data_IF_168660573376
#
_entry.id   IF_168660573376
#
_cell.length_a   1.000
_cell.length_b   1.000
_cell.length_c   1.000
_cell.angle_alpha   90.00
_cell.angle_beta   90.00
_cell.angle_gamma   90.00
#
_symmetry.space_group_name_H-M   'P 1'
#
loop_
_entity.id
_entity.type
_entity.pdbx_description
1 polymer ?
#
# COMPACT_ATOMS: atom_id res chain seq x y z
N UNK A 1 -14.20 8.54 -27.33
CA UNK A 1 -13.40 8.99 -26.97
C UNK A 1 -12.74 8.05 -25.90
N UNK A 2 -11.22 7.13 -26.19
CA UNK A 2 -10.78 6.88 -24.90
C UNK A 2 -10.13 8.11 -24.21
N UNK A 3 -10.52 7.41 -22.66
CA UNK A 3 -9.99 8.43 -21.74
C UNK A 3 -8.39 7.54 -21.37
N UNK A 4 -7.65 8.20 -20.66
CA UNK A 4 -6.34 8.20 -20.14
C UNK A 4 -6.01 8.39 -18.73
N UNK A 5 -5.38 7.01 -18.45
CA UNK A 5 -4.64 7.35 -16.81
C UNK A 5 -3.45 6.18 -16.52
N UNK A 6 -3.05 6.75 -15.49
CA UNK A 6 -1.30 5.30 -14.78
C UNK A 6 -2.19 4.36 -14.35
N UNK A 7 -1.49 3.67 -13.92
CA UNK A 7 -1.85 2.28 -12.74
C UNK A 7 -1.93 3.13 -11.22
N UNK A 8 -1.20 3.55 -11.10
CA UNK A 8 -0.92 4.39 -9.48
C UNK A 8 0.11 5.08 -8.82
N UNK A 9 1.28 4.13 -8.87
CA UNK A 9 2.82 4.35 -8.12
C UNK A 9 3.53 5.31 -9.13
N UNK A 10 4.31 6.26 -8.61
CA UNK A 10 5.30 6.90 -9.09
C UNK A 10 6.25 6.61 -8.63
N UNK A 11 8.04 7.03 -9.00
CA UNK A 11 8.64 7.15 -8.66
C UNK A 11 8.96 7.70 -7.12
N UNK A 12 9.64 7.69 -6.14
CA UNK A 12 9.87 8.86 -5.28
C UNK A 12 10.93 9.67 -5.49
N UNK A 13 10.36 11.20 -5.41
CA UNK A 13 11.55 11.89 -5.82
C UNK A 13 12.41 12.13 -4.36
N UNK A 14 13.78 12.18 -5.12
CA UNK A 14 14.93 12.27 -4.58
C UNK A 14 14.65 13.38 -2.74
N UNK A 15 13.97 14.50 -3.34
CA UNK A 15 14.28 15.59 -2.26
C UNK A 15 13.01 14.92 -0.61
N UNK A 16 11.92 14.04 -1.20
CA UNK A 16 10.93 13.42 -0.43
C UNK A 16 12.00 12.00 0.49
N UNK A 17 12.70 11.90 -0.11
CA UNK A 17 13.33 10.74 0.48
C UNK A 17 14.60 11.01 1.16
N UNK A 18 15.26 12.08 0.84
CA UNK A 18 16.12 12.60 1.73
C UNK A 18 15.61 13.47 3.43
N UNK A 19 14.39 13.87 2.42
CA UNK A 19 14.11 14.67 4.10
C UNK A 19 12.16 14.46 3.74
N UNK A 20 11.70 13.43 4.40
CA UNK A 20 10.51 13.04 4.49
C UNK A 20 9.78 13.55 5.95
N UNK A 21 8.28 14.52 5.33
CA UNK A 21 7.42 15.08 6.05
C UNK A 21 6.16 15.26 5.31
N UNK A 22 5.50 15.64 6.19
CA UNK A 22 4.11 15.66 5.52
C UNK A 22 3.71 16.76 4.76
N UNK A 23 4.75 18.09 4.99
CA UNK A 23 4.70 18.96 3.75
C UNK A 23 5.50 18.65 2.64
N UNK A 24 6.62 18.25 2.72
CA UNK A 24 6.95 17.21 1.41
C UNK A 24 6.14 15.96 0.63
N UNK A 25 5.83 15.44 1.59
CA UNK A 25 4.75 14.46 0.20
C UNK A 25 3.28 14.88 -0.02
N UNK A 26 3.36 16.40 0.60
CA UNK A 26 2.00 16.99 0.10
C UNK A 26 2.45 18.02 -1.62
N UNK A 27 3.57 18.12 -1.04
CA UNK A 27 4.26 18.94 -2.14
C UNK A 27 4.78 17.73 -3.26
N UNK A 28 4.99 16.86 -3.08
CA UNK A 28 5.26 15.91 -4.29
C UNK A 28 3.53 15.09 -4.87
N UNK A 29 2.99 14.75 -4.24
CA UNK A 29 1.85 14.31 -4.67
C UNK A 29 0.74 15.55 -5.58
N UNK A 30 1.43 16.59 -5.34
CA UNK A 30 1.08 18.22 -6.28
C UNK A 30 1.61 17.98 -7.28
N UNK A 31 3.24 17.56 -7.55
CA UNK A 31 3.93 17.56 -8.41
C UNK A 31 3.43 16.46 -9.00
N UNK A 32 3.25 15.57 -8.75
CA UNK A 32 2.62 13.83 -9.58
C UNK A 32 1.07 14.28 -10.28
N UNK A 33 0.44 15.07 -9.92
CA UNK A 33 -0.79 15.62 -10.19
C UNK A 33 -0.30 16.85 -11.23
N UNK A 34 0.43 17.72 -11.07
CA UNK A 34 0.79 18.47 -11.83
C UNK A 34 1.48 17.95 -13.42
N UNK A 35 2.22 16.87 -13.48
CA UNK A 35 2.98 16.28 -14.31
C UNK A 35 1.68 15.91 -15.01
N UNK A 36 0.88 15.14 -14.58
CA UNK A 36 0.36 13.96 -15.79
C UNK A 36 -0.62 15.04 -16.37
N UNK A 37 -1.33 16.24 -15.96
CA UNK A 37 -2.21 17.18 -16.30
C UNK A 37 -1.34 17.69 -17.63
N UNK A 38 -0.45 17.84 -17.29
CA UNK A 38 0.69 19.16 -18.40
C UNK A 38 0.76 17.85 -19.39
N UNK A 39 0.41 16.62 -19.16
CA UNK A 39 0.30 15.30 -20.40
C UNK A 39 -0.75 14.77 -20.82
N UNK A 40 -1.74 16.17 -20.31
CA UNK A 40 -2.96 15.57 -20.78
C UNK A 40 -3.67 14.40 -20.59
N UNK A 41 -3.30 13.86 -18.95
CA UNK A 41 -4.05 12.44 -18.29
C UNK A 41 -5.18 12.85 -18.15
N UNK A 42 -6.47 12.16 -18.76
CA UNK A 42 -7.71 12.73 -18.25
C UNK A 42 -8.18 11.93 -16.63
N UNK A 43 -7.96 11.11 -15.95
CA UNK A 43 -8.12 10.81 -14.51
C UNK A 43 -6.40 10.78 -14.25
N UNK A 44 -5.87 11.65 -13.40
CA UNK A 44 -4.47 11.48 -13.04
C UNK A 44 -4.58 10.47 -11.50
N UNK A 45 -3.54 9.86 -11.15
CA UNK A 45 -3.16 9.27 -9.84
C UNK A 45 -2.24 9.62 -8.67
N UNK A 46 -2.68 10.00 -7.82
CA UNK A 46 -1.73 10.56 -6.81
C UNK A 46 -0.30 10.42 -6.46
N UNK A 47 -0.33 9.10 -7.19
CA UNK A 47 1.46 8.64 -7.23
C UNK A 47 1.65 7.74 -6.35
N UNK A 48 1.03 7.38 -5.29
CA UNK A 48 0.92 6.28 -3.92
C UNK A 48 2.17 6.65 -2.97
N UNK A 49 2.69 7.69 -3.03
CA UNK A 49 4.05 8.24 -2.24
C UNK A 49 3.77 8.11 -1.06
N UNK A 50 2.55 7.69 0.04
CA UNK A 50 2.52 8.10 1.70
C UNK A 50 2.79 6.69 1.70
N UNK A 51 2.92 5.46 0.58
CA UNK A 51 3.29 3.93 1.32
C UNK A 51 4.77 3.63 0.63
N UNK A 52 5.70 4.82 0.95
CA UNK A 52 6.93 4.50 1.06
C UNK A 52 7.26 5.02 2.00
N UNK A 53 8.18 2.83 2.81
CA UNK A 53 9.28 3.00 3.83
C UNK A 53 10.50 2.47 3.48
N UNK A 54 11.22 3.39 3.51
CA UNK A 54 13.04 3.15 3.62
C UNK A 54 13.10 2.28 4.22
N UNK A 55 12.67 1.89 5.15
CA UNK A 55 12.98 0.42 5.85
C UNK A 55 12.62 -1.01 5.31
N UNK A 56 11.59 -0.90 4.33
CA UNK A 56 11.32 -1.64 3.11
C UNK A 56 11.64 -1.84 2.27
N UNK A 57 13.05 -2.24 1.49
CA UNK A 57 13.01 -1.75 0.20
C UNK A 57 12.80 -2.59 -1.07
N UNK A 58 12.49 -3.67 -0.80
CA UNK A 58 12.19 -5.08 -1.34
C UNK A 58 10.91 -4.87 -2.45
N UNK A 59 10.04 -4.16 -1.64
CA UNK A 59 8.42 -4.33 -1.92
C UNK A 59 7.89 -2.82 -2.36
N UNK A 60 8.23 -1.93 -1.77
CA UNK A 60 8.66 -0.29 -1.25
C UNK A 60 7.65 0.16 -0.13
N UNK A 61 7.49 -1.04 0.63
CA UNK A 61 6.62 -1.08 1.70
C UNK A 61 5.30 -1.24 1.69
N UNK A 62 4.80 -1.24 0.05
CA UNK A 62 3.47 -1.16 -0.43
C UNK A 62 2.16 -1.61 0.20
N UNK A 63 2.10 -2.74 0.16
CA UNK A 63 1.54 -4.31 1.41
C UNK A 63 1.59 -3.80 2.65
N UNK A 64 2.88 -3.60 3.08
CA UNK A 64 3.14 -3.48 4.54
C UNK A 64 2.31 -2.20 5.37
N UNK A 65 1.90 -1.15 3.81
CA UNK A 65 1.28 -0.23 4.65
C UNK A 65 0.26 -0.32 4.87
N UNK A 66 -0.48 -1.32 4.06
CA UNK A 66 -2.35 -1.94 4.26
C UNK A 66 -2.14 -2.56 5.89
N UNK A 67 -1.49 -3.60 6.25
CA UNK A 67 -1.39 -4.73 7.06
C UNK A 67 -0.66 -4.35 8.36
N UNK A 68 0.38 -3.27 8.17
CA UNK A 68 1.04 -3.04 9.61
C UNK A 68 0.28 -2.45 10.66
N UNK A 69 -1.26 -1.26 10.24
CA UNK A 69 -1.52 -0.47 11.41
C UNK A 69 -2.88 -1.76 11.98
N UNK A 70 -3.32 -2.22 11.21
CA UNK A 70 -4.24 -2.91 11.36
C UNK A 70 -4.20 -3.71 12.57
N UNK A 71 -5.47 -4.04 13.27
CA UNK A 71 -5.43 -4.83 14.75
C UNK A 71 -5.38 -6.34 14.25
N UNK A 72 -4.40 -6.89 14.97
CA UNK A 72 -4.73 -8.82 15.19
C UNK A 72 -3.45 -9.09 14.21
N UNK A 73 -2.68 -8.29 13.85
CA UNK A 73 -1.74 -8.19 12.97
C UNK A 73 0.03 -8.79 13.98
N UNK A 74 0.66 -8.93 13.27
CA UNK A 74 2.04 -8.94 13.85
C UNK A 74 3.19 -8.70 12.32
N UNK A 75 4.25 -7.34 12.97
CA UNK A 75 4.76 -7.16 11.84
C UNK A 75 6.35 -7.52 11.83
N UNK A 76 6.58 -8.15 13.05
CA UNK A 76 7.95 -8.30 13.25
C UNK A 76 8.06 -9.78 13.09
N UNK A 77 8.53 -10.66 11.68
CA UNK A 77 8.40 -11.46 11.02
C UNK A 77 9.67 -12.18 12.09
N UNK A 78 9.63 -13.46 12.75
CA UNK A 78 10.67 -14.71 12.91
C UNK A 78 11.03 -15.31 11.91
N UNK A 79 12.45 -16.36 11.97
CA UNK A 79 12.68 -17.04 11.22
C UNK A 79 11.54 -18.38 10.45
N UNK A 80 10.97 -19.13 11.78
CA UNK A 80 9.93 -19.95 11.79
C UNK A 80 8.46 -19.36 11.00
N UNK A 81 8.03 -18.06 10.99
CA UNK A 81 7.18 -17.53 10.03
C UNK A 81 7.75 -17.50 8.48
N UNK A 82 8.94 -16.94 8.42
CA UNK A 82 9.97 -17.21 7.36
C UNK A 82 9.27 -18.90 6.46
N UNK A 83 10.03 -20.26 7.45
CA UNK A 83 9.69 -21.15 6.58
C UNK A 83 8.38 -21.49 6.30
N UNK A 84 7.39 -20.91 7.28
CA UNK A 84 6.06 -21.19 7.07
C UNK A 84 5.22 -20.99 6.12
N UNK A 85 5.39 -19.70 5.72
CA UNK A 85 5.16 -18.73 4.45
C UNK A 85 5.93 -19.44 3.27
N UNK A 86 7.15 -19.40 3.06
CA UNK A 86 7.55 -20.50 2.18
C UNK A 86 6.76 -21.68 1.70
N UNK A 87 6.46 -22.52 2.72
CA UNK A 87 5.92 -23.48 2.23
C UNK A 87 4.26 -23.80 1.63
N UNK A 88 3.71 -22.31 2.00
CA UNK A 88 2.36 -21.83 1.92
C UNK A 88 2.39 -22.02 0.53
N UNK A 89 3.19 -21.34 -0.52
CA UNK A 89 4.08 -20.76 -2.00
C UNK A 89 2.50 -20.34 -2.45
N UNK A 90 2.29 -19.01 -1.57
CA UNK A 90 1.05 -18.50 -2.67
C UNK A 90 1.32 -17.63 -3.97
N UNK A 91 2.48 -16.96 -4.04
CA UNK A 91 3.46 -16.92 -4.94
C UNK A 91 4.87 -16.52 -5.09
N UNK A 92 5.33 -16.05 -6.52
CA UNK A 92 6.90 -16.52 -6.48
C UNK A 92 7.31 -15.03 -6.37
N UNK A 93 7.02 -14.29 -7.11
CA UNK A 93 7.70 -12.64 -6.87
C UNK A 93 8.15 -12.79 -5.28
N UNK A 94 7.63 -13.29 -4.13
CA UNK A 94 7.53 -12.64 -2.63
C UNK A 94 7.90 -13.87 -1.76
N UNK A 95 9.29 -13.48 -1.09
CA UNK A 95 9.76 -14.97 -0.58
C UNK A 95 9.71 -14.66 1.53
N UNK A 96 8.60 -13.30 1.56
CA UNK A 96 8.70 -13.23 3.28
C UNK A 96 7.33 -13.01 3.25
N UNK A 97 6.36 -13.25 4.25
CA UNK A 97 5.06 -12.72 4.54
C UNK A 97 5.70 -11.09 4.35
N UNK A 98 3.98 -10.28 4.60
CA UNK A 98 3.78 -8.89 4.26
C UNK A 98 4.12 -8.74 6.45
N UNK A 99 3.21 -9.72 6.75
CA UNK A 99 2.32 -9.73 8.44
C UNK A 99 2.22 -11.03 8.90
N UNK A 100 1.71 -11.33 10.09
CA UNK A 100 1.12 -12.53 10.47
C UNK A 100 0.00 -11.62 10.96
N UNK A 101 -1.03 -12.59 10.69
CA UNK A 101 -2.70 -12.65 11.24
C UNK A 101 -2.77 -13.53 12.52
N UNK A 102 -2.42 -13.21 13.65
CA UNK A 102 -2.28 -14.01 14.77
C UNK A 102 -3.91 -13.68 15.71
N UNK A 103 -4.44 -13.30 15.76
CA UNK A 103 -5.95 -12.66 16.13
C UNK A 103 -7.05 -11.84 15.00
N UNK A 104 -8.39 -11.85 15.18
CA UNK A 104 -9.37 -11.49 14.52
C UNK A 104 -8.66 -9.99 14.08
N UNK A 105 -8.89 -9.73 12.46
CA UNK A 105 -8.57 -8.67 12.44
C UNK A 105 -9.23 -7.29 12.70
N UNK A 106 -8.86 -5.96 12.86
CA UNK A 106 -9.76 -5.13 13.14
C UNK A 106 -9.17 -3.83 12.55
N UNK A 107 -10.15 -2.85 12.36
CA UNK A 107 -9.38 -1.41 11.81
C UNK A 107 -7.97 -1.16 12.56
N UNK A 108 -7.68 -0.98 13.23
CA UNK A 108 -6.65 -0.60 14.25
C UNK A 108 -6.13 1.14 13.74
N UNK A 109 -5.27 1.43 13.01
CA UNK A 109 -4.90 2.87 12.52
C UNK A 109 -4.85 2.62 11.35
N UNK A 110 -5.36 1.63 10.33
CA UNK A 110 -5.62 2.46 8.83
C UNK A 110 -6.61 3.41 8.73
N UNK A 111 -6.37 4.32 8.26
CA UNK A 111 -6.72 5.68 7.64
C UNK A 111 -6.82 5.87 6.14
N UNK A 112 -7.18 5.10 5.43
CA UNK A 112 -6.83 5.48 3.78
C UNK A 112 -7.99 6.61 3.73
N UNK A 113 -9.04 7.00 4.27
CA UNK A 113 -9.96 8.09 4.09
C UNK A 113 -9.05 9.66 4.01
N UNK A 114 -8.34 9.23 5.18
CA UNK A 114 -7.22 10.53 5.46
C UNK A 114 -6.17 11.12 4.20
N UNK A 115 -5.67 9.72 3.59
CA UNK A 115 -4.77 9.42 2.45
C UNK A 115 -5.83 10.40 1.64
N UNK A 116 -6.42 9.92 0.64
CA UNK A 116 -7.40 10.00 -0.23
C UNK A 116 -7.94 11.71 0.22
N UNK A 117 -8.21 11.86 1.51
CA UNK A 117 -8.54 13.71 1.57
C UNK A 117 -7.17 14.50 1.46
N UNK A 118 -6.34 14.12 1.60
CA UNK A 118 -4.85 14.52 1.85
C UNK A 118 -4.68 15.04 0.12
N UNK A 119 -4.37 13.87 -0.40
CA UNK A 119 -4.16 13.96 -2.11
C UNK A 119 -5.56 14.82 -2.61
N UNK A 120 -6.92 14.83 -2.27
CA UNK A 120 -7.60 15.56 -2.88
C UNK A 120 -7.85 17.04 -2.53
N UNK A 121 -6.53 17.70 -1.63
CA UNK A 121 -6.48 18.67 -0.99
C UNK A 121 -5.62 19.29 -2.20
N UNK A 122 -4.83 18.83 -2.91
CA UNK A 122 -3.97 19.02 -4.12
C UNK A 122 -3.97 18.33 -5.59
N UNK A 123 -5.43 17.90 -5.58
CA UNK A 123 -6.00 16.85 -6.53
C UNK A 123 -6.26 17.92 -7.25
N UNK A 124 -6.68 19.33 -7.34
CA UNK A 124 -7.05 20.01 -8.62
C UNK A 124 -8.22 19.15 -9.25
N UNK A 125 -9.17 18.79 -8.97
CA UNK A 125 -10.21 17.99 -10.15
C UNK A 125 -10.21 16.42 -9.62
N UNK A 126 -11.08 15.90 -10.65
CA UNK A 126 -11.19 13.61 -10.30
C UNK A 126 -9.63 13.33 -10.41
N UNK A 127 -9.29 12.44 -9.75
CA UNK A 127 -8.56 11.92 -9.21
C UNK A 127 -8.92 10.15 -9.16
N UNK A 128 -7.95 9.30 -9.72
CA UNK A 128 -7.89 7.86 -9.40
C UNK A 128 -7.44 7.26 -7.62
N UNK A 129 -7.68 7.45 -6.98
CA UNK A 129 -7.17 6.54 -5.47
C UNK A 129 -6.84 5.36 -5.28
N UNK A 130 -5.76 4.95 -5.50
CA UNK A 130 -5.73 2.91 -5.48
C UNK A 130 -5.76 2.43 -3.93
N UNK A 131 -6.43 1.00 -4.37
CA UNK A 131 -6.39 0.61 -3.04
C UNK A 131 -5.88 -0.96 -3.59
N UNK A 132 -5.11 -1.68 -2.42
CA UNK A 132 -4.99 -3.28 -2.76
C UNK A 132 -5.67 -3.64 -2.19
N UNK A 133 -6.08 -5.09 -2.83
CA UNK A 133 -7.48 -5.58 -3.08
C UNK A 133 -7.21 -6.52 -1.90
N UNK A 134 -8.38 -6.57 -1.24
CA UNK A 134 -8.19 -8.04 0.09
C UNK A 134 -7.77 -9.50 -0.39
N UNK A 135 -8.31 -10.09 -1.66
CA UNK A 135 -7.55 -10.97 -2.33
C UNK A 135 -5.71 -10.91 -2.34
N UNK A 136 -5.31 -9.32 -2.78
CA UNK A 136 -3.72 -9.61 -2.84
C UNK A 136 -3.51 -9.49 -1.52
N UNK A 137 -4.06 -8.78 -0.35
CA UNK A 137 -3.64 -8.60 0.75
C UNK A 137 -3.50 -10.33 1.63
N UNK A 138 -4.97 -10.83 1.87
CA UNK A 138 -4.42 -12.12 2.24
C UNK A 138 -3.05 -13.10 1.72
N UNK A 139 -2.73 -12.99 0.59
CA UNK A 139 -1.97 -13.65 -0.17
C UNK A 139 -0.20 -13.66 0.09
N UNK A 140 -0.55 -12.50 0.63
CA UNK A 140 0.48 -12.16 1.09
C UNK A 140 0.77 -12.04 2.58
N UNK A 141 0.02 -12.66 3.55
CA UNK A 141 -0.09 -12.95 4.94
C UNK A 141 0.36 -14.49 5.04
N UNK A 142 0.57 -14.16 6.45
CA UNK A 142 0.72 -15.55 7.18
C UNK A 142 -0.08 -15.91 8.31
N UNK A 143 -1.15 -16.93 7.54
CA UNK A 143 -2.43 -16.74 8.58
C UNK A 143 -2.23 -17.50 9.61
N UNK A 144 -2.54 -17.39 11.07
CA UNK A 144 -2.48 -18.32 12.20
C UNK A 144 -3.64 -18.15 12.81
N UNK A 145 -4.45 -17.69 12.39
CA UNK A 145 -5.84 -17.15 13.10
C UNK A 145 -7.27 -17.83 12.61
N UNK A 146 -7.40 -17.66 11.21
CA UNK A 146 -8.40 -18.11 10.31
C UNK A 146 -7.90 -19.66 9.94
N UNK A 147 -7.25 -19.52 8.84
CA UNK A 147 -5.85 -20.61 8.26
C UNK A 147 -7.19 -21.31 7.67
N UNK A 148 -7.85 -20.67 6.94
CA UNK A 148 -8.77 -20.44 5.74
C UNK A 148 -8.96 -19.09 4.52
N UNK A 149 -8.41 -19.24 3.68
CA UNK A 149 -8.09 -17.84 2.64
C UNK A 149 -9.11 -17.43 2.19
N UNK A 150 -10.67 -18.07 1.76
CA UNK A 150 -11.60 -17.32 2.28
C UNK A 150 -11.81 -16.03 3.34
N UNK A 151 -12.51 -16.87 4.64
CA UNK A 151 -12.55 -16.25 5.74
C UNK A 151 -11.57 -15.10 5.85
N UNK A 152 -10.31 -15.24 5.95
CA UNK A 152 -9.30 -14.17 5.95
C UNK A 152 -9.40 -13.20 5.09
N UNK A 153 -9.94 -13.53 3.68
CA UNK A 153 -9.74 -12.12 2.47
C UNK A 153 -11.41 -11.85 2.86
N UNK A 154 -12.12 -12.39 3.40
CA UNK A 154 -13.66 -11.78 4.24
C UNK A 154 -13.59 -11.00 5.27
N UNK A 155 -12.36 -10.91 5.66
CA UNK A 155 -12.20 -10.21 7.41
C UNK A 155 -10.97 -9.10 7.07
N UNK A 156 -10.77 -8.95 5.45
CA UNK A 156 -9.62 -7.71 4.81
C UNK A 156 -10.51 -6.44 4.48
#
# INVERSE_FOLDING_TARGET
MIRTTTVGSYPIPDWLAAMPGEQALIDATRTVFALQRQLGIDLPVDGELYRFDVNHPDTNGMIEYFVRPMAGVRTQLGRSDHESFSRYAPMQFRSRAAAVVEGPLGEGGLNLISDCERAATVAGGPFKFTVTSPYMLARTLLDLHYLDFEELTIAL
#
